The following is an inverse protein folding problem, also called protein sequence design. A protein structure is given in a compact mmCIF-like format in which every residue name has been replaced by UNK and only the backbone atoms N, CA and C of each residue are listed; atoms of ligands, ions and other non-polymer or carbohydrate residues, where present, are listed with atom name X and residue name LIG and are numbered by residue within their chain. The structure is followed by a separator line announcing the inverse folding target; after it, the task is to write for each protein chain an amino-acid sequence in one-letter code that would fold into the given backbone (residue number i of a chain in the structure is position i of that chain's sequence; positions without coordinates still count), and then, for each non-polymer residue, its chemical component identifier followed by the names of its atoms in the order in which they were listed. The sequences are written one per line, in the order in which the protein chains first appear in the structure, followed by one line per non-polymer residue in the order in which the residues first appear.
data_IF_696408644603
#
_entry.id   IF_696408644603
#
_cell.length_a   1.000
_cell.length_b   1.000
_cell.length_c   1.000
_cell.angle_alpha   90.00
_cell.angle_beta   90.00
_cell.angle_gamma   90.00
#
_symmetry.space_group_name_H-M   'P 1'
#
loop_
_entity.id
_entity.type
_entity.pdbx_description
1 polymer ?
#
# COMPACT_ATOMS: atom_id res chain seq x y z
N UNK A 1 -32.38 6.29 33.32
CA UNK A 1 -33.18 5.24 31.85
C UNK A 1 -33.46 6.12 31.25
N UNK A 2 -32.55 5.69 30.17
CA UNK A 2 -33.27 5.83 28.67
C UNK A 2 -32.47 5.66 27.40
N UNK A 3 -32.43 4.47 26.98
CA UNK A 3 -32.50 3.95 26.01
C UNK A 3 -30.93 3.66 25.15
N UNK A 4 -30.26 2.95 24.83
CA UNK A 4 -29.21 2.58 23.85
C UNK A 4 -29.86 2.02 22.71
N UNK A 5 -29.85 2.82 21.45
CA UNK A 5 -30.09 2.69 20.24
C UNK A 5 -29.11 1.40 19.55
N UNK A 6 -30.06 0.19 19.25
CA UNK A 6 -29.40 -0.46 18.41
C UNK A 6 -29.29 0.41 17.10
N UNK A 7 -27.30 0.23 16.81
CA UNK A 7 -27.63 0.21 15.05
C UNK A 7 -27.56 -0.87 14.53
N UNK A 8 -28.74 -0.57 13.89
CA UNK A 8 -29.01 -1.53 12.98
C UNK A 8 -28.19 -2.16 11.61
N UNK A 9 -27.41 -3.20 11.58
CA UNK A 9 -26.54 -3.97 10.92
C UNK A 9 -27.12 -3.79 9.36
N UNK A 10 -26.46 -3.48 8.75
CA UNK A 10 -26.44 -3.29 7.02
C UNK A 10 -26.91 -4.07 6.20
N UNK A 11 -27.88 -4.51 5.89
CA UNK A 11 -28.57 -5.73 5.38
C UNK A 11 -27.85 -5.87 3.74
N UNK A 12 -26.78 -6.73 3.57
CA UNK A 12 -26.63 -6.41 1.73
C UNK A 12 -27.95 -7.42 1.58
N UNK A 13 -28.14 -6.69 0.24
CA UNK A 13 -28.99 -6.87 -0.43
C UNK A 13 -28.60 -8.64 -1.21
N UNK A 14 -29.80 -9.82 -1.90
CA UNK A 14 -29.25 -11.01 -1.76
C UNK A 14 -28.58 -11.52 -3.18
N UNK A 15 -27.05 -11.92 -2.34
CA UNK A 15 -26.68 -12.27 -2.91
C UNK A 15 -26.68 -13.12 -4.57
N UNK A 16 -26.81 -12.46 -5.74
CA UNK A 16 -27.22 -12.42 -6.95
C UNK A 16 -26.51 -14.08 -7.30
N UNK A 17 -27.36 -15.20 -7.52
CA UNK A 17 -26.74 -16.67 -7.72
C UNK A 17 -26.51 -16.49 -9.13
N UNK A 18 -25.16 -16.99 -9.17
CA UNK A 18 -24.54 -16.63 -10.84
C UNK A 18 -24.48 -17.91 -10.95
N UNK A 19 -25.22 -17.89 -11.93
CA UNK A 19 -25.23 -18.79 -13.12
C UNK A 19 -24.44 -19.63 -13.49
N UNK A 20 -24.70 -20.98 -12.81
CA UNK A 20 -22.80 -21.58 -12.81
C UNK A 20 -22.90 -22.33 -14.45
N UNK A 21 -23.51 -21.72 -15.24
CA UNK A 21 -23.56 -22.53 -16.15
C UNK A 21 -22.65 -21.75 -17.18
N UNK A 22 -22.38 -20.49 -16.64
CA UNK A 22 -21.10 -19.21 -17.18
C UNK A 22 -19.78 -19.69 -17.09
N UNK A 23 -19.71 -20.55 -16.24
CA UNK A 23 -18.12 -21.15 -15.81
C UNK A 23 -17.37 -21.86 -16.72
N UNK A 24 -18.18 -22.42 -17.99
CA UNK A 24 -17.44 -23.22 -18.91
C UNK A 24 -17.25 -23.11 -20.34
N UNK A 25 -17.15 -21.64 -19.97
CA UNK A 25 -16.47 -21.31 -21.10
C UNK A 25 -14.96 -20.56 -20.95
N UNK A 26 -13.75 -21.35 -21.66
CA UNK A 26 -12.15 -21.39 -21.32
C UNK A 26 -12.09 -19.81 -21.38
N UNK A 27 -11.42 -19.32 -20.05
CA UNK A 27 -10.57 -17.93 -20.55
C UNK A 27 -10.10 -17.56 -21.85
N UNK A 28 -9.83 -16.52 -22.21
CA UNK A 28 -9.34 -15.94 -23.00
C UNK A 28 -8.07 -16.34 -22.93
N UNK A 29 -6.68 -16.61 -23.94
CA UNK A 29 -5.53 -16.63 -23.77
C UNK A 29 -4.64 -15.53 -23.11
N UNK A 30 -5.01 -14.40 -23.60
CA UNK A 30 -4.89 -13.00 -23.00
C UNK A 30 -4.90 -13.09 -21.48
N UNK A 31 -6.08 -13.49 -20.77
CA UNK A 31 -6.19 -13.59 -19.67
C UNK A 31 -5.58 -14.77 -18.59
N UNK A 32 -4.94 -15.67 -19.47
CA UNK A 32 -3.89 -16.75 -18.61
C UNK A 32 -2.57 -15.70 -18.37
N UNK A 33 -2.63 -15.39 -17.41
CA UNK A 33 -1.17 -15.01 -16.39
C UNK A 33 -0.48 -16.44 -16.18
N UNK A 34 0.86 -16.63 -17.27
CA UNK A 34 1.74 -17.82 -16.33
C UNK A 34 2.14 -17.14 -15.24
N UNK A 35 2.32 -18.62 -14.19
CA UNK A 35 2.61 -18.53 -12.75
C UNK A 35 4.00 -17.99 -12.82
N UNK A 36 4.41 -17.43 -11.80
CA UNK A 36 6.14 -17.09 -11.96
C UNK A 36 6.84 -18.56 -11.37
N UNK A 37 7.69 -19.06 -12.38
CA UNK A 37 8.74 -19.72 -12.36
C UNK A 37 10.00 -18.77 -11.98
N UNK A 38 9.97 -18.11 -11.33
CA UNK A 38 10.74 -16.90 -10.80
C UNK A 38 11.62 -17.01 -9.59
N UNK A 39 12.63 -17.56 -9.18
CA UNK A 39 13.39 -17.51 -8.11
C UNK A 39 13.48 -16.49 -7.44
N UNK A 40 13.74 -15.38 -8.25
CA UNK A 40 13.44 -14.11 -7.49
C UNK A 40 12.21 -13.32 -6.71
N UNK A 41 11.18 -13.93 -7.29
CA UNK A 41 9.70 -13.82 -6.77
C UNK A 41 9.84 -14.49 -5.37
N UNK A 42 10.29 -15.69 -5.30
CA UNK A 42 10.02 -16.17 -4.05
C UNK A 42 11.01 -15.84 -2.60
N UNK A 43 12.40 -15.30 -3.16
CA UNK A 43 13.65 -14.56 -2.46
C UNK A 43 12.88 -13.38 -2.07
N UNK A 44 12.39 -12.37 -3.09
CA UNK A 44 11.76 -11.36 -2.56
C UNK A 44 10.63 -11.36 -1.38
N UNK A 45 9.57 -12.57 -1.71
CA UNK A 45 8.79 -12.66 -0.40
C UNK A 45 8.95 -13.05 0.83
N UNK A 46 10.13 -13.60 0.71
CA UNK A 46 10.72 -14.31 2.11
C UNK A 46 11.36 -13.20 2.51
N UNK A 47 11.60 -12.21 1.44
CA UNK A 47 12.55 -10.76 2.21
C UNK A 47 11.96 -10.35 2.66
N UNK A 48 10.38 -9.83 2.10
CA UNK A 48 9.49 -8.79 2.51
C UNK A 48 9.00 -9.61 4.08
N UNK A 49 8.96 -10.68 4.27
CA UNK A 49 8.22 -10.94 5.67
C UNK A 49 9.32 -11.03 6.57
N UNK A 50 10.59 -12.07 5.96
CA UNK A 50 12.11 -11.20 7.39
C UNK A 50 11.96 -10.64 7.61
N UNK A 51 11.83 -9.20 6.80
CA UNK A 51 11.93 -7.44 7.25
C UNK A 51 10.55 -7.01 8.30
N UNK A 52 9.75 -7.86 8.31
CA UNK A 52 8.11 -7.53 8.93
C UNK A 52 7.99 -6.12 7.84
N UNK A 53 7.58 -5.98 6.85
CA UNK A 53 6.97 -5.13 5.66
C UNK A 53 5.60 -5.69 5.06
N UNK A 54 5.21 -4.45 4.94
CA UNK A 54 3.93 -4.17 4.50
C UNK A 54 3.73 -4.40 2.69
N UNK A 55 3.04 -5.05 2.03
CA UNK A 55 3.25 -4.24 0.51
C UNK A 55 1.71 -4.04 -0.27
N UNK A 56 1.39 -3.41 -0.43
CA UNK A 56 0.66 -3.16 -1.24
C UNK A 56 -0.16 -3.97 -2.27
N UNK A 57 1.57 -4.69 -3.08
CA UNK A 57 1.09 -6.20 -3.92
C UNK A 57 0.45 -6.89 -3.19
N UNK A 58 1.09 -7.51 -2.01
CA UNK A 58 0.30 -8.55 -1.34
C UNK A 58 -1.43 -8.13 -0.61
N UNK A 59 -0.89 -6.82 -0.26
CA UNK A 59 -2.48 -6.46 0.54
C UNK A 59 -3.68 -6.34 -0.45
N UNK A 60 -3.51 -6.20 -1.91
CA UNK A 60 -4.40 -5.59 -2.82
C UNK A 60 -4.33 -7.45 -3.55
N UNK A 61 -3.69 -8.21 -2.97
CA UNK A 61 -3.18 -9.51 -3.87
C UNK A 61 -3.45 -9.44 -5.21
N UNK A 62 -2.66 -8.35 -5.88
CA UNK A 62 -2.15 -7.66 -7.10
C UNK A 62 -1.83 -8.96 -8.39
N UNK A 63 -2.50 -9.18 -8.87
CA UNK A 63 -2.10 -9.82 -10.37
C UNK A 63 -0.49 -9.77 -11.07
N UNK A 64 -0.02 -8.76 -11.03
CA UNK A 64 0.63 -8.30 -11.33
C UNK A 64 2.38 -8.23 -10.50
N UNK A 65 2.05 -8.85 -9.52
CA UNK A 65 2.76 -8.64 -8.24
C UNK A 65 3.98 -9.41 -8.66
N UNK A 66 4.62 -10.81 -9.69
CA UNK A 66 5.26 -11.55 -10.09
C UNK A 66 6.43 -10.50 -10.99
N UNK A 67 5.70 -9.45 -11.75
CA UNK A 67 6.10 -8.87 -13.18
C UNK A 67 7.08 -7.99 -12.71
N UNK A 68 6.21 -7.22 -11.73
CA UNK A 68 6.50 -6.10 -11.17
C UNK A 68 8.26 -6.07 -9.92
N UNK A 69 7.67 -6.98 -9.49
CA UNK A 69 9.32 -7.43 -8.37
C UNK A 69 10.26 -8.12 -9.62
N UNK A 70 9.87 -8.84 -10.43
CA UNK A 70 10.74 -9.23 -11.77
C UNK A 70 11.31 -8.40 -12.12
N UNK A 71 10.74 -6.93 -12.32
CA UNK A 71 11.77 -5.85 -13.19
C UNK A 71 11.69 -4.97 -12.42
N UNK A 72 12.05 -5.34 -10.91
CA UNK A 72 12.75 -4.24 -9.76
C UNK A 72 11.94 -3.42 -9.37
N UNK A 73 10.96 -3.17 -9.67
CA UNK A 73 9.75 -2.52 -8.76
C UNK A 73 8.70 -2.84 -7.95
N UNK A 74 8.60 -2.39 -6.51
CA UNK A 74 7.75 -2.69 -5.64
C UNK A 74 7.39 -1.62 -5.04
N UNK A 75 6.11 -1.56 -4.31
CA UNK A 75 5.38 -0.75 -3.81
C UNK A 75 5.21 -1.21 -2.32
N UNK A 76 5.54 -0.45 -1.38
CA UNK A 76 5.79 -0.58 0.19
C UNK A 76 4.65 0.22 0.51
N UNK A 77 3.98 -0.32 1.92
CA UNK A 77 2.29 0.37 2.38
C UNK A 77 3.78 0.35 3.80
N UNK A 78 4.00 1.43 4.27
CA UNK A 78 4.23 2.23 5.25
C UNK A 78 3.00 2.92 6.88
N UNK A 79 3.42 3.02 7.72
CA UNK A 79 2.98 2.85 9.12
C UNK A 79 2.07 2.25 9.32
N UNK A 80 2.24 0.78 9.23
CA UNK A 80 1.80 -0.13 9.78
C UNK A 80 0.48 -0.74 8.46
N UNK A 81 -0.45 -1.65 9.17
CA UNK A 81 -1.15 -2.21 8.20
C UNK A 81 -3.08 -1.94 8.65
N UNK A 82 -2.87 -1.05 9.20
CA UNK A 82 -4.43 -0.33 10.00
C UNK A 82 -4.35 1.13 9.72
N UNK A 83 -5.67 1.06 8.93
CA UNK A 83 -6.42 2.36 8.29
C UNK A 83 -6.99 2.70 9.59
N UNK A 84 -7.03 3.99 9.78
CA UNK A 84 -8.04 4.91 10.33
C UNK A 84 -9.46 5.24 9.74
N UNK A 85 -9.13 4.79 8.07
CA UNK A 85 -10.31 5.54 7.23
C UNK A 85 -10.89 4.17 6.60
N UNK A 86 -12.46 4.25 6.69
CA UNK A 86 -13.19 3.28 5.98
C UNK A 86 -13.41 3.28 4.51
N UNK A 87 -12.53 3.80 3.06
CA UNK A 87 -12.70 3.69 2.05
C UNK A 87 -13.48 2.48 1.12
N UNK A 88 -14.89 2.69 0.73
CA UNK A 88 -15.27 1.53 0.48
C UNK A 88 -14.64 0.56 -0.98
N UNK A 89 -13.55 1.21 -1.36
CA UNK A 89 -13.34 0.22 -2.58
C UNK A 89 -11.36 -0.41 -1.90
N UNK A 90 -11.47 -0.48 -0.36
CA UNK A 90 -10.05 -0.74 -0.24
C UNK A 90 -9.93 -2.05 0.44
N UNK A 91 -9.23 -2.59 0.43
CA UNK A 91 -8.84 -3.88 0.90
C UNK A 91 -8.46 -3.18 2.40
N UNK A 92 -7.48 -2.76 2.16
CA UNK A 92 -7.03 -2.83 4.04
C UNK A 92 -8.04 -2.68 4.90
N UNK A 93 -7.45 -3.05 6.01
CA UNK A 93 -8.03 -3.18 7.26
C UNK A 93 -7.82 -1.92 7.91
N UNK A 94 -9.96 -1.86 8.26
CA UNK A 94 -10.10 -0.66 9.21
C UNK A 94 -10.15 -0.55 10.31
N UNK A 95 -9.15 -0.54 11.30
CA UNK A 95 -9.27 -0.43 12.56
C UNK A 95 -7.91 0.76 13.48
N UNK A 96 -8.02 0.62 14.52
CA UNK A 96 -7.38 2.16 15.52
C UNK A 96 -5.59 1.13 15.22
N UNK A 97 -4.59 2.14 14.24
CA UNK A 97 -4.04 1.47 14.15
C UNK A 97 -2.66 1.27 15.49
N UNK A 98 -1.96 0.68 15.25
CA UNK A 98 -0.48 0.58 16.12
C UNK A 98 0.34 1.85 16.38
N UNK A 99 1.37 1.72 16.97
CA UNK A 99 2.42 2.69 17.18
C UNK A 99 3.28 2.43 15.92
N UNK A 100 4.12 3.64 15.65
CA UNK A 100 4.83 3.71 14.22
C UNK A 100 5.69 2.99 15.04
N UNK A 101 6.48 2.19 14.02
CA UNK A 101 7.77 1.25 14.35
C UNK A 101 8.63 2.27 13.68
N UNK A 102 10.32 2.64 14.86
CA UNK A 102 10.98 3.55 14.66
C UNK A 102 11.74 2.87 13.57
N UNK A 103 12.12 1.62 13.35
CA UNK A 103 13.08 1.52 12.57
C UNK A 103 12.36 0.50 11.06
N UNK A 104 10.95 1.11 11.15
CA UNK A 104 10.42 0.86 9.66
C UNK A 104 11.18 1.74 8.28
N UNK A 105 11.45 2.11 8.40
CA UNK A 105 12.65 3.60 7.56
C UNK A 105 13.49 2.77 6.93
N UNK A 106 14.53 2.07 7.74
CA UNK A 106 15.97 1.26 7.49
C UNK A 106 15.15 0.04 7.43
N UNK A 107 14.27 -0.14 7.66
CA UNK A 107 13.99 -1.88 7.03
C UNK A 107 13.82 -1.71 5.22
N UNK A 108 12.94 -0.79 5.02
CA UNK A 108 12.50 -0.22 4.05
C UNK A 108 13.98 0.15 2.65
N UNK A 109 14.44 0.44 3.30
CA UNK A 109 15.52 0.68 2.57
C UNK A 109 16.45 -0.27 2.47
N UNK A 110 16.80 -1.37 3.64
CA UNK A 110 17.48 -2.38 3.35
C UNK A 110 16.53 -3.62 2.45
N UNK A 111 15.08 -3.31 1.96
CA UNK A 111 14.34 -3.99 1.38
C UNK A 111 14.80 -4.06 0.17
N UNK A 112 14.73 -2.19 -0.58
CA UNK A 112 15.25 -1.82 -1.41
C UNK A 112 16.36 -2.18 -2.10
N UNK A 113 17.37 -2.38 -1.54
CA UNK A 113 18.56 -2.50 -1.65
C UNK A 113 18.98 -3.99 -1.86
N UNK A 114 18.43 -5.15 -1.07
CA UNK A 114 18.37 -6.40 -1.43
C UNK A 114 17.52 -7.08 -2.31
N UNK A 115 16.43 -6.32 -2.74
CA UNK A 115 15.50 -6.24 -3.93
C UNK A 115 15.82 -6.40 -4.92
N UNK A 116 17.54 -5.21 -5.01
CA UNK A 116 17.89 -4.54 -6.03
C UNK A 116 16.92 -3.62 -7.02
N UNK A 117 15.59 -2.68 -6.32
CA UNK A 117 15.41 -2.02 -6.91
C UNK A 117 15.74 -1.18 -7.91
N UNK A 118 15.06 -0.58 -9.30
CA UNK A 118 15.31 0.34 -10.08
C UNK A 118 14.63 1.35 -9.83
N UNK A 119 13.16 1.42 -9.07
CA UNK A 119 12.21 1.98 -8.42
C UNK A 119 11.47 1.57 -7.27
N UNK A 120 11.24 2.15 -6.70
CA UNK A 120 10.43 1.97 -5.03
C UNK A 120 8.95 2.82 -4.85
N UNK A 121 7.66 2.15 -4.76
CA UNK A 121 6.83 3.46 -4.72
C UNK A 121 6.61 3.09 -2.95
N UNK A 122 6.31 4.06 -2.25
CA UNK A 122 6.22 3.99 -0.79
C UNK A 122 4.48 4.65 -0.84
N UNK A 123 3.70 4.15 -0.45
CA UNK A 123 2.83 4.29 0.20
C UNK A 123 2.37 4.15 1.94
N UNK A 124 1.10 4.84 2.10
CA UNK A 124 0.79 4.37 4.03
C UNK A 124 -0.54 4.42 4.01
N UNK A 125 -0.91 3.52 4.94
CA UNK A 125 -2.43 4.05 5.36
C UNK A 125 -2.16 5.18 6.09
N UNK A 126 -4.01 5.44 5.93
CA UNK A 126 -4.18 7.32 6.36
C UNK A 126 -4.19 6.77 8.01
N UNK A 127 -3.47 7.54 8.34
CA UNK A 127 -3.39 7.92 9.88
C UNK A 127 -3.46 8.86 10.60
N UNK A 128 -4.77 9.58 10.99
CA UNK A 128 -5.59 10.60 10.61
C UNK A 128 -5.27 10.48 12.60
N UNK A 129 -5.07 9.96 13.25
CA UNK A 129 -4.56 9.76 14.90
C UNK A 129 -2.90 10.70 15.31
N UNK A 130 -2.58 10.63 14.31
CA UNK A 130 -1.28 11.21 13.99
C UNK A 130 -1.18 12.97 13.86
N UNK A 131 -0.26 13.60 14.84
CA UNK A 131 -0.08 15.23 14.46
C UNK A 131 -0.08 15.82 13.18
N UNK A 132 0.61 15.29 12.23
CA UNK A 132 1.48 15.03 11.03
C UNK A 132 0.68 14.32 10.07
N UNK A 133 -0.38 13.45 10.48
CA UNK A 133 -0.92 12.25 9.65
C UNK A 133 -0.03 11.33 8.77
N UNK A 134 0.88 10.87 9.57
CA UNK A 134 2.09 10.40 9.01
C UNK A 134 2.96 10.96 8.01
N UNK A 135 3.50 12.46 8.09
CA UNK A 135 4.53 12.89 7.00
C UNK A 135 6.02 12.99 7.04
N UNK A 136 6.56 12.82 8.35
CA UNK A 136 7.26 12.72 9.29
C UNK A 136 8.13 11.29 8.82
N UNK A 137 7.02 10.33 9.28
CA UNK A 137 7.21 8.59 8.72
C UNK A 137 7.72 8.69 7.02
N UNK A 138 6.86 9.32 6.29
CA UNK A 138 7.28 9.51 4.94
C UNK A 138 8.58 10.28 4.71
N UNK A 139 8.70 11.55 5.19
CA UNK A 139 10.27 12.04 5.26
C UNK A 139 10.96 10.58 5.46
N UNK A 140 11.14 10.28 6.72
CA UNK A 140 12.36 9.48 7.33
C UNK A 140 12.67 8.57 6.16
N UNK A 141 11.17 8.06 5.69
CA UNK A 141 11.87 6.72 4.88
C UNK A 141 12.04 7.32 3.36
N UNK A 142 11.49 8.00 2.79
CA UNK A 142 12.77 8.74 1.43
C UNK A 142 13.62 8.94 2.03
N UNK A 143 14.38 9.09 3.17
CA UNK A 143 15.66 9.71 3.48
C UNK A 143 16.62 8.72 3.68
N UNK A 144 15.84 7.33 4.09
CA UNK A 144 16.60 6.27 4.37
C UNK A 144 16.79 5.36 3.34
N UNK A 145 15.65 5.39 2.60
CA UNK A 145 15.94 4.32 1.07
C UNK A 145 16.69 5.33 0.13
N UNK A 146 16.95 6.54 0.16
CA UNK A 146 17.73 7.44 -0.60
C UNK A 146 19.57 7.40 0.34
N UNK A 147 19.20 7.32 0.72
CA UNK A 147 20.73 7.16 1.38
C UNK A 147 21.37 5.88 1.15
N UNK A 148 20.91 4.72 1.55
CA UNK A 148 21.34 3.53 1.23
C UNK A 148 21.40 3.29 -0.50
N UNK A 149 20.13 3.62 -1.44
CA UNK A 149 20.58 3.55 -2.75
C UNK A 149 20.38 4.92 -3.59
N UNK A 150 21.43 5.65 -3.92
CA UNK A 150 21.21 6.82 -4.14
C UNK A 150 20.78 6.72 -5.72
N UNK A 151 20.78 5.64 -6.78
CA UNK A 151 20.34 5.27 -8.10
C UNK A 151 18.67 5.62 -8.21
N UNK A 152 18.32 5.07 -6.72
CA UNK A 152 16.90 4.96 -7.03
C UNK A 152 15.97 6.41 -7.64
N UNK A 153 14.89 5.04 -8.09
CA UNK A 153 13.70 6.30 -8.31
C UNK A 153 12.74 6.31 -7.22
N UNK A 154 12.24 7.37 -6.41
CA UNK A 154 11.62 7.11 -5.56
C UNK A 154 10.25 7.91 -5.68
N UNK A 155 8.97 7.19 -5.62
CA UNK A 155 7.60 7.20 -6.25
C UNK A 155 6.91 7.46 -4.59
N UNK A 156 6.31 8.61 -4.31
CA UNK A 156 4.62 8.78 -2.96
C UNK A 156 4.09 8.58 -3.94
N UNK A 157 2.79 7.81 -3.06
CA UNK A 157 1.65 7.90 -2.80
C UNK A 157 0.99 8.35 -1.47
N UNK A 158 0.76 9.58 -1.29
CA UNK A 158 -0.09 10.11 -0.35
C UNK A 158 -0.82 10.38 0.22
N UNK A 159 -1.34 10.24 1.33
CA UNK A 159 -2.66 10.56 1.64
C UNK A 159 -3.21 12.55 1.42
N UNK A 160 -4.41 12.89 1.74
CA UNK A 160 -4.41 14.00 2.38
C UNK A 160 -3.96 14.43 3.30
N UNK A 161 -3.17 14.04 4.03
CA UNK A 161 -2.84 14.79 5.45
C UNK A 161 -4.09 15.34 6.02
N UNK A 162 -5.17 15.34 5.80
CA UNK A 162 -6.49 16.35 6.31
C UNK A 162 -6.37 17.33 6.48
N UNK A 163 -6.02 17.85 4.83
CA UNK A 163 -5.68 18.98 4.83
C UNK A 163 -4.56 20.11 5.24
N UNK A 164 -4.09 19.14 5.90
CA UNK A 164 -2.31 19.75 6.31
C UNK A 164 -1.45 20.14 5.48
N UNK A 165 -1.13 21.29 5.11
CA UNK A 165 -0.40 21.90 3.89
C UNK A 165 0.73 21.89 4.55
N UNK A 166 1.32 22.19 5.95
CA UNK A 166 2.59 21.44 6.53
C UNK A 166 3.08 20.42 6.02
N UNK A 167 2.04 19.28 6.62
CA UNK A 167 2.41 18.07 6.54
C UNK A 167 2.90 17.42 4.76
N UNK A 168 2.06 18.19 3.76
CA UNK A 168 2.97 17.94 2.58
C UNK A 168 4.18 18.42 2.35
N UNK A 169 4.12 19.56 2.78
CA UNK A 169 5.93 20.36 2.87
C UNK A 169 6.62 19.59 3.18
N UNK A 170 6.44 18.78 4.54
CA UNK A 170 7.53 17.89 4.86
C UNK A 170 8.17 17.00 3.87
N UNK A 171 6.68 16.21 3.59
CA UNK A 171 6.85 15.16 1.87
C UNK A 171 7.63 15.62 1.21
N UNK A 172 7.52 16.76 0.84
CA UNK A 172 7.77 17.62 -0.50
C UNK A 172 9.52 18.06 -0.37
N UNK A 173 9.97 18.43 0.92
CA UNK A 173 11.49 18.62 1.63
C UNK A 173 12.52 17.31 1.35
N UNK A 174 11.84 16.49 1.19
CA UNK A 174 12.67 15.29 1.15
C UNK A 174 12.75 14.50 -0.15
N UNK A 175 12.05 15.49 -1.14
CA UNK A 175 11.83 15.61 -2.71
C UNK A 175 11.88 14.20 -3.24
N UNK A 176 10.92 13.56 -3.46
CA UNK A 176 10.47 12.35 -3.68
C UNK A 176 10.94 12.50 -5.21
N UNK A 177 11.02 11.90 -6.07
CA UNK A 177 11.40 11.72 -8.05
C UNK A 177 9.99 12.06 -8.32
N UNK A 178 9.06 11.12 -8.08
CA UNK A 178 7.46 11.49 -8.11
C UNK A 178 6.26 11.45 -7.30
N UNK A 179 5.59 12.25 -7.38
CA UNK A 179 4.98 12.48 -6.19
C UNK A 179 3.05 12.31 -7.09
N UNK A 180 2.29 11.16 -6.20
CA UNK A 180 1.07 11.06 -6.37
C UNK A 180 0.14 11.45 -5.30
N UNK A 181 -1.33 11.95 -5.77
CA UNK A 181 -2.17 12.01 -4.80
C UNK A 181 -3.34 11.30 -5.94
N UNK A 182 -4.09 10.58 -4.92
CA UNK A 182 -5.33 10.02 -5.82
C UNK A 182 -6.51 11.25 -5.61
N UNK A 183 -7.44 11.66 -6.59
CA UNK A 183 -8.57 12.11 -6.08
C UNK A 183 -9.96 11.41 -5.59
N UNK A 184 -9.83 9.91 -5.68
CA UNK A 184 -10.69 8.66 -5.67
C UNK A 184 -12.58 9.25 -6.20
N UNK A 185 -12.92 9.99 -6.63
CA UNK A 185 -13.24 10.72 -7.11
C UNK A 185 -13.95 11.51 -7.69
N UNK A 186 -15.10 12.18 -8.79
CA UNK A 186 -15.23 13.26 -9.44
C UNK A 186 -16.21 14.08 -8.89
N UNK A 187 -16.70 15.67 -8.69
CA UNK A 187 -17.88 16.10 -8.21
C UNK A 187 -19.10 15.86 -8.94
N UNK A 188 -20.01 15.40 -8.23
CA UNK A 188 -21.37 15.16 -8.95
C UNK A 188 -22.21 16.18 -9.37
#
# INVERSE_FOLDING_TARGET
MSGCGSSKGRVFGPRMKMDASLHKEKKPEWLKVRLPNNPVFWDTKSLVKDLNLVTVCEEAQCPNRWECWGQGTATFMIAGERCTRACGFCAVKTAKPDALEADEPERVAEATRRMKLNHVVITAVARDDLKDGGAEHFQHTIEAVRAENPEIIIEVLVPDFNDKDWALEMVMRARPHIFNHNLETVER
#
